data_IF_142675361993
#
_entry.id   IF_142675361993
#
_cell.length_a   1.000
_cell.length_b   1.000
_cell.length_c   1.000
_cell.angle_alpha   90.00
_cell.angle_beta   90.00
_cell.angle_gamma   90.00
#
_symmetry.space_group_name_H-M   'P 1'
#
loop_
_entity.id
_entity.type
_entity.pdbx_description
1 polymer ?
#
# COMPACT_ATOMS: atom_id res chain seq x y z
N UNK A 1 -152.70 -110.67 -16.50
CA UNK A 1 -151.85 -110.27 -15.83
C UNK A 1 -150.04 -110.51 -15.73
N UNK A 2 -149.34 -110.05 -16.49
CA UNK A 2 -148.18 -110.39 -16.98
C UNK A 2 -146.58 -109.68 -16.20
N UNK A 3 -146.46 -110.68 -14.78
CA UNK A 3 -145.99 -109.49 -13.91
C UNK A 3 -144.43 -109.46 -14.01
N UNK A 4 -144.26 -109.93 -15.04
CA UNK A 4 -142.81 -110.12 -15.53
C UNK A 4 -142.49 -108.57 -16.57
N UNK A 5 -143.08 -108.05 -17.02
CA UNK A 5 -143.05 -106.37 -17.49
C UNK A 5 -142.63 -105.29 -16.57
N UNK A 6 -143.48 -105.60 -15.57
CA UNK A 6 -143.16 -104.13 -14.07
C UNK A 6 -141.99 -104.49 -13.56
N UNK A 7 -141.30 -106.00 -13.34
CA UNK A 7 -140.36 -106.50 -12.96
C UNK A 7 -138.86 -105.77 -13.86
N UNK A 8 -139.11 -105.89 -14.93
CA UNK A 8 -137.79 -105.10 -15.97
C UNK A 8 -137.74 -103.99 -15.79
N UNK A 9 -138.92 -103.06 -15.66
CA UNK A 9 -138.46 -101.92 -16.02
C UNK A 9 -138.16 -101.13 -14.80
N UNK A 10 -138.41 -101.75 -13.39
CA UNK A 10 -138.12 -101.45 -12.11
C UNK A 10 -136.59 -102.21 -11.90
N UNK A 11 -136.09 -103.19 -12.62
CA UNK A 11 -134.47 -103.32 -12.53
C UNK A 11 -133.97 -102.53 -13.89
N UNK A 12 -134.46 -101.98 -14.47
CA UNK A 12 -134.05 -101.14 -15.19
C UNK A 12 -133.99 -99.39 -15.06
N UNK A 13 -135.16 -99.26 -14.08
CA UNK A 13 -135.15 -98.10 -13.61
C UNK A 13 -134.19 -97.55 -12.20
N UNK A 14 -133.86 -99.08 -11.59
CA UNK A 14 -132.66 -99.18 -10.51
C UNK A 14 -131.71 -98.76 -10.73
N UNK A 15 -131.35 -99.69 -12.27
CA UNK A 15 -130.07 -99.91 -12.71
C UNK A 15 -129.60 -98.27 -12.93
N UNK A 16 -130.21 -97.34 -13.60
CA UNK A 16 -129.88 -96.41 -14.54
C UNK A 16 -129.73 -95.45 -13.68
N UNK A 17 -130.63 -95.73 -12.05
CA UNK A 17 -130.12 -94.60 -10.92
C UNK A 17 -128.93 -94.89 -10.64
N UNK A 18 -128.19 -96.35 -10.37
CA UNK A 18 -127.05 -96.79 -9.37
C UNK A 18 -125.93 -96.16 -10.48
N UNK A 19 -126.18 -96.43 -11.85
CA UNK A 19 -125.51 -95.51 -12.92
C UNK A 19 -125.19 -94.50 -12.91
N UNK A 20 -126.71 -93.67 -12.91
CA UNK A 20 -126.34 -92.42 -12.41
C UNK A 20 -125.79 -91.67 -11.07
N UNK A 21 -125.83 -92.36 -10.01
CA UNK A 21 -124.98 -92.00 -9.02
C UNK A 21 -123.73 -92.24 -8.92
N UNK A 22 -123.42 -93.61 -9.63
CA UNK A 22 -121.85 -93.91 -9.78
C UNK A 22 -121.66 -92.69 -10.92
N UNK A 23 -122.01 -92.15 -11.74
CA UNK A 23 -121.67 -91.13 -12.90
C UNK A 23 -121.16 -89.97 -12.09
N UNK A 24 -122.23 -89.89 -11.08
CA UNK A 24 -121.98 -88.37 -10.51
C UNK A 24 -121.55 -88.32 -9.67
N UNK A 25 -121.08 -89.38 -8.84
CA UNK A 25 -119.57 -89.88 -7.93
C UNK A 25 -118.55 -89.80 -8.41
N UNK A 26 -118.42 -90.71 -9.94
CA UNK A 26 -116.91 -90.32 -10.76
C UNK A 26 -117.09 -88.89 -10.87
N UNK A 27 -118.14 -87.89 -11.75
CA UNK A 27 -117.67 -86.87 -11.99
C UNK A 27 -117.27 -85.46 -10.86
N UNK A 28 -117.62 -86.13 -10.06
CA UNK A 28 -117.50 -85.29 -8.36
C UNK A 28 -116.07 -85.03 -7.74
N UNK A 29 -115.89 -86.95 -8.03
CA UNK A 29 -114.70 -86.91 -7.60
C UNK A 29 -113.21 -86.44 -8.66
N UNK A 30 -113.70 -86.83 -9.77
CA UNK A 30 -113.08 -85.80 -11.12
C UNK A 30 -113.00 -84.48 -10.90
N UNK A 31 -113.60 -83.60 -10.65
CA UNK A 31 -113.95 -82.27 -10.74
C UNK A 31 -113.19 -81.83 -9.11
N UNK A 32 -113.40 -82.82 -7.83
CA UNK A 32 -112.85 -82.52 -6.84
C UNK A 32 -111.48 -82.74 -7.12
N UNK A 33 -110.51 -83.62 -7.71
CA UNK A 33 -109.24 -83.80 -8.10
C UNK A 33 -108.93 -83.04 -8.97
N UNK A 34 -109.58 -82.05 -9.83
CA UNK A 34 -108.86 -81.32 -10.52
C UNK A 34 -109.35 -79.84 -10.06
N UNK A 35 -109.93 -79.31 -8.90
CA UNK A 35 -110.30 -78.25 -8.03
C UNK A 35 -108.89 -78.48 -6.88
N UNK A 36 -108.71 -79.52 -6.33
CA UNK A 36 -107.47 -79.71 -5.48
C UNK A 36 -106.02 -79.74 -6.31
N UNK A 37 -105.78 -79.81 -7.43
CA UNK A 37 -104.50 -80.02 -8.28
C UNK A 37 -104.62 -78.92 -8.81
N UNK A 38 -105.69 -77.76 -9.18
CA UNK A 38 -105.63 -76.60 -9.52
C UNK A 38 -105.37 -75.57 -8.30
N UNK A 39 -105.63 -75.75 -7.31
CA UNK A 39 -105.72 -75.23 -6.36
C UNK A 39 -103.99 -75.40 -5.75
N UNK A 40 -103.87 -76.52 -5.88
CA UNK A 40 -102.22 -76.71 -5.11
C UNK A 40 -101.50 -76.25 -6.27
N UNK A 41 -101.75 -76.23 -7.49
CA UNK A 41 -100.84 -75.23 -8.29
C UNK A 41 -100.90 -73.73 -8.34
N UNK A 42 -101.91 -73.57 -7.69
CA UNK A 42 -102.12 -71.91 -7.49
C UNK A 42 -101.36 -71.66 -5.91
N UNK A 43 -101.06 -72.80 -5.27
CA UNK A 43 -100.81 -72.26 -4.18
C UNK A 43 -98.78 -72.65 -4.18
N UNK A 44 -98.49 -73.39 -4.52
CA UNK A 44 -97.17 -73.91 -5.36
C UNK A 44 -96.53 -72.27 -6.33
N UNK A 45 -97.47 -71.97 -6.89
CA UNK A 45 -97.53 -70.76 -7.94
C UNK A 45 -97.03 -69.07 -7.06
N UNK A 46 -98.30 -69.32 -5.96
CA UNK A 46 -97.75 -68.51 -4.45
C UNK A 46 -96.96 -68.34 -3.94
N UNK A 47 -96.46 -69.50 -3.89
CA UNK A 47 -94.84 -69.50 -2.63
C UNK A 47 -93.91 -70.08 -3.46
N UNK A 48 -93.79 -69.90 -4.89
CA UNK A 48 -92.64 -69.56 -5.56
C UNK A 48 -92.41 -68.18 -5.95
N UNK A 49 -93.64 -67.32 -6.17
CA UNK A 49 -93.79 -65.50 -5.93
C UNK A 49 -93.07 -65.27 -4.92
N UNK A 50 -93.46 -65.83 -3.87
CA UNK A 50 -93.29 -64.96 -2.56
C UNK A 50 -91.60 -65.27 -2.19
N UNK A 51 -91.31 -66.67 -2.45
CA UNK A 51 -89.55 -67.05 -2.23
C UNK A 51 -88.84 -66.09 -3.28
N UNK A 52 -89.29 -66.00 -4.45
CA UNK A 52 -88.80 -65.08 -5.49
C UNK A 52 -88.41 -63.54 -5.03
N UNK A 53 -89.66 -63.04 -4.50
CA UNK A 53 -89.87 -61.61 -4.27
C UNK A 53 -88.53 -61.95 -2.81
N UNK A 54 -88.94 -62.18 -2.11
CA UNK A 54 -88.11 -62.70 -0.89
C UNK A 54 -86.81 -62.91 -1.02
N UNK A 55 -86.08 -63.08 -1.88
CA UNK A 55 -84.82 -63.47 -2.23
C UNK A 55 -83.98 -62.27 -2.81
N UNK A 56 -84.84 -61.61 -4.13
CA UNK A 56 -84.84 -60.11 -4.35
C UNK A 56 -84.74 -59.03 -3.44
N UNK A 57 -85.41 -59.67 -2.23
CA UNK A 57 -85.73 -58.11 -1.31
C UNK A 57 -84.58 -58.52 -0.90
N UNK A 58 -83.87 -59.88 -0.03
CA UNK A 58 -82.51 -60.13 0.32
C UNK A 58 -81.30 -59.91 -0.48
N UNK A 59 -81.15 -59.89 -1.46
CA UNK A 59 -79.90 -59.11 -2.47
C UNK A 59 -80.07 -57.76 -2.43
N UNK A 60 -80.85 -57.34 -2.87
CA UNK A 60 -81.37 -55.84 -2.73
C UNK A 60 -80.56 -55.19 -1.36
N UNK A 61 -81.09 -55.89 -0.15
CA UNK A 61 -80.67 -55.45 1.03
C UNK A 61 -79.46 -56.08 1.57
N UNK A 62 -79.13 -56.83 1.00
CA UNK A 62 -77.53 -56.98 1.22
C UNK A 62 -76.52 -56.60 -0.06
N UNK A 63 -76.74 -55.84 -1.43
CA UNK A 63 -76.71 -54.67 -2.36
C UNK A 63 -76.49 -53.65 -1.62
N UNK A 64 -77.45 -52.96 -0.54
CA UNK A 64 -77.53 -51.64 -0.27
C UNK A 64 -76.73 -51.40 1.32
N UNK A 65 -76.51 -52.56 1.79
CA UNK A 65 -75.23 -52.69 2.61
C UNK A 65 -74.42 -53.00 2.58
N UNK A 66 -73.57 -53.65 1.32
CA UNK A 66 -72.92 -53.27 0.79
C UNK A 66 -72.12 -52.49 0.45
N UNK A 67 -72.98 -51.30 -0.34
CA UNK A 67 -72.67 -50.14 -1.05
C UNK A 67 -72.49 -49.30 0.06
N UNK A 68 -73.53 -49.22 1.39
CA UNK A 68 -73.11 -48.44 2.79
C UNK A 68 -72.37 -48.54 2.82
N UNK A 69 -71.39 -50.13 3.36
CA UNK A 69 -69.91 -50.49 3.60
C UNK A 69 -68.57 -49.85 3.22
N UNK A 70 -69.29 -50.15 1.79
CA UNK A 70 -68.15 -49.21 0.65
C UNK A 70 -68.22 -47.66 0.83
N UNK A 71 -69.08 -47.25 0.97
CA UNK A 71 -69.31 -46.06 1.37
C UNK A 71 -68.45 -45.46 2.52
N UNK A 72 -68.67 -46.36 3.69
CA UNK A 72 -68.28 -45.70 4.99
C UNK A 72 -66.66 -46.72 5.08
N UNK A 73 -66.37 -47.34 4.22
CA UNK A 73 -65.18 -47.38 4.25
C UNK A 73 -64.20 -46.40 3.46
N UNK A 74 -64.76 -45.94 1.87
CA UNK A 74 -64.32 -44.82 1.12
C UNK A 74 -64.03 -43.45 2.43
N UNK A 75 -65.40 -43.32 2.98
CA UNK A 75 -65.57 -42.28 3.87
C UNK A 75 -64.39 -41.76 4.66
N UNK A 76 -63.94 -43.21 5.62
CA UNK A 76 -63.01 -43.33 6.60
C UNK A 76 -61.66 -43.27 5.97
N UNK A 77 -61.51 -44.31 4.55
CA UNK A 77 -59.77 -43.96 3.87
C UNK A 77 -59.54 -42.29 4.04
N UNK A 78 -60.73 -41.81 3.22
CA UNK A 78 -60.69 -40.07 2.69
C UNK A 78 -60.46 -39.07 4.36
N UNK A 79 -61.10 -39.40 5.25
CA UNK A 79 -60.59 -38.54 7.11
C UNK A 79 -59.54 -39.20 6.92
N UNK A 80 -59.16 -40.11 6.81
CA UNK A 80 -57.66 -41.19 7.03
C UNK A 80 -56.56 -40.11 6.51
N UNK A 81 -57.30 -39.95 5.23
CA UNK A 81 -55.85 -39.35 4.50
C UNK A 81 -55.74 -37.92 4.67
N UNK A 82 -57.22 -37.16 4.53
CA UNK A 82 -56.95 -35.76 5.28
C UNK A 82 -56.05 -35.51 6.82
N UNK A 83 -56.61 -36.70 7.70
CA UNK A 83 -55.65 -35.93 9.22
C UNK A 83 -54.27 -36.33 8.67
N UNK A 84 -53.18 -37.43 7.81
CA UNK A 84 -52.56 -37.66 7.59
C UNK A 84 -51.58 -36.78 6.94
N UNK A 85 -52.25 -35.84 6.02
CA UNK A 85 -51.97 -34.45 4.95
C UNK A 85 -51.73 -33.19 5.62
N UNK A 86 -52.79 -33.11 6.70
CA UNK A 86 -52.68 -32.29 8.18
C UNK A 86 -51.27 -32.24 8.98
N UNK A 87 -51.42 -33.40 9.24
CA UNK A 87 -50.17 -34.28 10.31
C UNK A 87 -48.73 -33.63 9.25
N UNK A 88 -48.76 -33.88 8.03
CA UNK A 88 -47.34 -33.62 6.94
C UNK A 88 -47.29 -32.51 6.62
N UNK A 89 -48.12 -31.37 6.53
CA UNK A 89 -48.34 -30.09 5.92
C UNK A 89 -48.03 -28.89 7.80
N UNK A 90 -48.53 -29.57 8.84
CA UNK A 90 -48.29 -29.12 9.82
C UNK A 90 -46.57 -29.64 10.40
N UNK A 91 -46.09 -30.76 10.01
CA UNK A 91 -44.68 -30.77 9.74
C UNK A 91 -43.56 -30.11 9.33
N UNK A 92 -44.29 -29.79 7.73
CA UNK A 92 -43.79 -28.97 6.69
C UNK A 92 -43.54 -28.19 7.07
N UNK A 93 -44.49 -27.16 7.70
CA UNK A 93 -44.31 -25.86 8.38
C UNK A 93 -43.80 -25.46 9.23
N UNK A 94 -43.35 -26.72 9.98
CA UNK A 94 -42.58 -26.30 10.93
C UNK A 94 -41.05 -26.65 10.90
N UNK A 95 -40.40 -27.49 9.85
CA UNK A 95 -39.37 -27.85 8.93
C UNK A 95 -38.85 -26.52 8.44
N UNK A 96 -39.49 -26.10 7.52
CA UNK A 96 -39.83 -24.83 6.89
C UNK A 96 -39.41 -23.91 7.66
N UNK A 97 -40.04 -23.86 8.49
CA UNK A 97 -39.22 -22.31 9.57
C UNK A 97 -38.22 -22.58 10.23
N UNK A 98 -37.90 -23.65 10.49
CA UNK A 98 -36.32 -24.02 11.31
C UNK A 98 -35.23 -23.85 10.38
N UNK A 99 -35.84 -24.11 9.02
CA UNK A 99 -35.15 -24.10 8.12
C UNK A 99 -34.10 -22.55 7.76
N UNK A 100 -35.66 -21.90 7.58
CA UNK A 100 -35.17 -20.48 7.63
C UNK A 100 -34.88 -19.66 8.65
N UNK A 101 -35.02 -20.04 10.19
CA UNK A 101 -34.48 -19.64 10.97
C UNK A 101 -32.40 -19.68 10.64
N UNK A 102 -32.49 -20.82 10.72
CA UNK A 102 -31.39 -21.51 10.14
C UNK A 102 -30.22 -20.67 9.54
N UNK A 103 -30.57 -20.61 8.00
CA UNK A 103 -30.38 -20.03 7.00
C UNK A 103 -30.52 -18.22 7.36
N UNK A 104 -31.29 -17.54 7.92
CA UNK A 104 -30.96 -16.30 8.80
C UNK A 104 -30.12 -15.95 9.80
N UNK A 105 -29.66 -17.35 10.24
CA UNK A 105 -29.08 -17.33 11.57
C UNK A 105 -27.82 -17.52 10.92
N UNK A 106 -27.31 -18.18 9.88
CA UNK A 106 -26.47 -18.47 9.22
C UNK A 106 -25.93 -17.13 8.50
N UNK A 107 -26.50 -16.77 7.94
CA UNK A 107 -26.62 -15.21 7.07
C UNK A 107 -26.29 -13.88 7.95
N UNK A 108 -26.73 -14.03 9.48
CA UNK A 108 -26.19 -12.77 10.41
C UNK A 108 -24.94 -13.14 11.10
N UNK A 109 -24.72 -14.48 10.70
CA UNK A 109 -23.27 -14.90 10.99
C UNK A 109 -22.11 -14.84 10.39
N UNK A 110 -22.44 -15.07 8.86
CA UNK A 110 -21.50 -14.20 7.92
C UNK A 110 -21.04 -12.64 7.89
N UNK A 111 -22.56 -12.28 8.27
CA UNK A 111 -22.74 -10.25 8.02
C UNK A 111 -21.64 -9.97 9.23
N UNK A 112 -22.10 -10.56 10.16
CA UNK A 112 -20.97 -10.29 11.74
C UNK A 112 -19.59 -10.77 11.26
N UNK A 113 -18.92 -11.71 10.61
CA UNK A 113 -17.85 -12.11 10.59
C UNK A 113 -17.36 -11.19 9.80
N UNK A 114 -17.79 -10.70 8.37
CA UNK A 114 -17.43 -9.70 7.20
C UNK A 114 -17.10 -8.12 8.16
N UNK A 115 -18.21 -8.06 8.79
CA UNK A 115 -18.49 -6.62 9.66
C UNK A 115 -16.58 -6.60 10.39
N UNK A 116 -16.47 -7.55 11.65
CA UNK A 116 -15.49 -7.93 12.32
C UNK A 116 -14.19 -7.61 11.31
N UNK A 117 -14.09 -8.48 10.18
CA UNK A 117 -12.77 -7.97 9.44
C UNK A 117 -13.18 -6.67 8.62
N UNK A 118 -14.08 -6.11 8.39
CA UNK A 118 -14.19 -4.71 8.16
C UNK A 118 -13.54 -3.74 8.76
N UNK A 119 -13.81 -4.39 10.30
CA UNK A 119 -13.36 -3.40 10.96
C UNK A 119 -12.16 -3.04 11.99
N UNK A 120 -11.76 -4.64 11.76
CA UNK A 120 -10.37 -4.95 12.00
C UNK A 120 -9.21 -4.27 10.50
N UNK A 121 -9.72 -4.48 9.35
CA UNK A 121 -8.99 -3.69 8.56
C UNK A 121 -8.82 -2.57 8.71
N UNK A 122 -10.39 -1.70 8.66
CA UNK A 122 -10.26 -0.69 8.31
C UNK A 122 -9.26 0.28 9.68
N UNK A 123 -9.15 -0.09 11.21
CA UNK A 123 -8.74 0.11 12.61
C UNK A 123 -7.42 -0.09 11.83
N UNK A 124 -7.15 -1.24 11.33
CA UNK A 124 -5.31 -1.10 10.77
C UNK A 124 -5.17 -0.23 10.08
N UNK A 125 -5.69 -0.12 8.79
CA UNK A 125 -5.19 1.12 7.63
C UNK A 125 -5.11 2.42 8.82
N UNK A 126 -6.31 2.73 9.91
CA UNK A 126 -6.27 4.02 10.82
C UNK A 126 -4.81 4.18 11.02
N UNK A 127 -4.40 3.13 11.82
CA UNK A 127 -2.96 3.10 12.63
C UNK A 127 -1.79 3.29 11.82
N UNK A 128 -1.59 2.29 10.66
CA UNK A 128 -0.95 2.42 9.43
C UNK A 128 -0.78 3.93 8.82
N UNK A 129 -1.71 4.47 8.75
CA UNK A 129 -1.95 5.71 8.11
C UNK A 129 -1.29 6.82 9.47
N UNK A 130 -2.00 6.65 10.72
CA UNK A 130 -0.98 7.40 11.69
C UNK A 130 0.80 7.56 12.19
N UNK A 131 1.03 6.08 11.63
CA UNK A 131 2.24 5.48 11.92
C UNK A 131 3.05 6.43 10.75
N UNK A 132 2.36 6.21 9.41
CA UNK A 132 3.33 6.75 8.34
C UNK A 132 3.24 8.59 8.21
N UNK A 133 2.07 9.64 9.10
CA UNK A 133 2.07 10.10 9.29
C UNK A 133 3.16 11.24 10.30
N UNK A 134 3.39 10.09 10.91
CA UNK A 134 4.27 10.64 12.00
C UNK A 134 5.93 10.69 11.87
N UNK A 135 6.17 9.19 10.77
CA UNK A 135 7.17 8.94 10.49
C UNK A 135 7.67 10.38 9.48
N UNK A 136 6.89 10.48 8.43
CA UNK A 136 6.81 11.97 7.83
C UNK A 136 7.09 13.00 8.08
N UNK A 137 6.27 13.47 9.63
CA UNK A 137 6.55 14.73 10.61
C UNK A 137 7.70 14.61 11.33
N UNK A 138 8.29 13.33 11.46
CA UNK A 138 9.88 13.11 11.88
C UNK A 138 10.76 13.53 11.00
N UNK A 139 10.53 12.70 9.76
CA UNK A 139 11.77 12.95 9.10
C UNK A 139 11.77 14.50 8.12
N UNK A 140 10.52 14.97 8.40
CA UNK A 140 10.55 16.43 7.77
C UNK A 140 11.05 17.36 9.07
N UNK A 141 11.10 17.35 10.44
CA UNK A 141 11.63 17.65 11.61
C UNK A 141 12.95 17.74 11.71
N UNK A 142 13.47 16.19 11.41
CA UNK A 142 14.87 16.00 11.44
C UNK A 142 15.66 16.60 10.56
N UNK A 143 14.97 16.60 8.93
CA UNK A 143 15.47 17.57 8.09
C UNK A 143 15.75 19.20 7.96
N UNK A 144 14.90 19.70 8.77
CA UNK A 144 14.94 21.34 9.11
C UNK A 144 15.80 21.35 9.72
N UNK A 145 16.24 20.65 11.09
CA UNK A 145 17.00 20.53 12.40
C UNK A 145 18.40 20.59 11.43
N UNK A 146 18.73 19.52 10.19
CA UNK A 146 20.22 19.56 9.68
C UNK A 146 20.11 20.67 8.93
N UNK A 147 19.10 20.94 8.08
CA UNK A 147 19.40 22.53 7.33
C UNK A 147 19.70 23.47 7.96
N UNK A 148 18.99 23.63 9.28
CA UNK A 148 19.61 24.82 10.05
C UNK A 148 20.16 24.88 10.72
N UNK A 149 21.26 23.57 11.03
CA UNK A 149 22.54 23.03 11.66
C UNK A 149 23.75 23.97 10.22
N UNK A 150 23.30 23.47 9.46
CA UNK A 150 24.24 23.76 7.72
C UNK A 150 24.27 25.47 7.74
N UNK A 151 23.23 25.72 8.41
CA UNK A 151 22.91 26.95 7.71
C UNK A 151 23.72 28.39 8.73
N UNK A 152 23.34 27.04 10.17
CA UNK A 152 23.85 27.94 11.05
C UNK A 152 25.12 27.92 11.03
N UNK A 153 26.35 26.79 10.87
CA UNK A 153 27.53 26.57 10.41
C UNK A 153 28.41 27.39 9.47
N UNK A 154 27.38 27.69 8.73
CA UNK A 154 27.90 28.78 6.92
C UNK A 154 28.01 30.09 7.67
N UNK A 155 26.55 30.51 8.18
CA UNK A 155 26.81 31.95 9.12
C UNK A 155 28.04 32.05 9.83
N UNK A 156 28.47 31.23 10.47
CA UNK A 156 29.55 31.08 11.48
C UNK A 156 31.09 31.31 10.92
N UNK A 157 30.74 30.14 10.14
CA UNK A 157 32.11 30.45 9.13
C UNK A 157 32.59 31.98 8.30
N UNK A 158 31.25 32.29 7.57
CA UNK A 158 31.12 33.34 7.37
C UNK A 158 31.33 34.75 7.98
N UNK A 159 31.17 34.82 9.22
CA UNK A 159 31.05 35.52 10.34
C UNK A 159 32.76 35.90 10.83
N UNK A 160 32.81 34.88 10.37
CA UNK A 160 34.66 34.18 11.02
C UNK A 160 35.39 35.13 9.79
N UNK A 161 35.51 34.87 8.63
CA UNK A 161 36.03 35.55 7.63
C UNK A 161 35.92 36.73 7.16
N UNK A 162 34.42 37.42 7.50
CA UNK A 162 34.54 38.84 8.10
C UNK A 162 34.92 39.74 8.92
N UNK A 163 35.13 38.89 9.92
CA UNK A 163 36.14 39.29 11.22
C UNK A 163 36.94 39.49 11.22
N UNK A 164 37.90 38.70 10.47
CA UNK A 164 39.17 38.20 10.03
C UNK A 164 39.92 39.72 8.67
N UNK A 165 38.95 39.63 8.07
CA UNK A 165 38.93 40.04 6.38
C UNK A 165 39.03 41.50 7.37
N UNK A 166 38.20 42.06 8.01
CA UNK A 166 37.94 43.76 8.73
C UNK A 166 39.28 43.53 10.02
N UNK A 167 39.72 43.03 10.13
CA UNK A 167 40.93 42.37 10.99
C UNK A 167 42.22 43.14 10.39
N UNK A 168 41.96 42.19 9.38
CA UNK A 168 43.35 42.35 8.16
C UNK A 168 43.14 43.70 7.68
N UNK A 169 42.17 44.29 7.08
CA UNK A 169 41.75 45.79 6.70
C UNK A 169 42.50 46.64 7.30
N UNK A 170 41.94 46.42 8.93
CA UNK A 170 42.20 47.64 10.17
C UNK A 170 43.38 47.35 10.08
N UNK A 171 44.59 46.27 10.16
CA UNK A 171 46.04 46.34 10.31
C UNK A 171 46.30 46.89 9.46
N UNK A 172 46.09 46.81 7.79
CA UNK A 172 46.30 47.56 6.61
C UNK A 172 46.51 49.20 6.19
N UNK A 173 45.52 49.09 6.86
CA UNK A 173 44.91 50.82 7.45
C UNK A 173 46.08 51.62 8.60
N UNK A 174 46.34 50.83 9.42
CA UNK A 174 47.19 51.58 10.49
C UNK A 174 48.71 51.72 9.97
N UNK A 175 49.32 50.88 9.36
CA UNK A 175 50.23 50.29 8.51
C UNK A 175 50.29 51.61 7.38
N UNK A 176 49.72 51.57 6.74
CA UNK A 176 49.29 53.16 5.74
C UNK A 176 49.44 54.13 6.17
N UNK A 177 48.49 54.54 7.57
CA UNK A 177 48.27 55.55 8.16
C UNK A 177 50.31 55.98 8.81
N UNK A 178 50.51 54.90 9.62
CA UNK A 178 52.44 54.88 9.74
C UNK A 178 53.23 55.43 8.81
N UNK A 179 52.94 54.64 7.68
CA UNK A 179 53.97 55.22 6.60
C UNK A 179 53.43 56.77 6.08
N UNK A 180 52.02 56.76 5.94
CA UNK A 180 51.85 58.18 5.40
C UNK A 180 52.55 59.62 6.90
N UNK A 181 52.08 59.16 7.66
CA UNK A 181 53.27 59.73 8.61
C UNK A 181 54.08 59.90 8.84
N UNK A 182 55.12 59.05 8.86
CA UNK A 182 56.78 58.71 8.62
C UNK A 182 57.35 59.58 7.06
N UNK A 183 56.13 59.77 6.25
CA UNK A 183 56.31 60.40 4.74
C UNK A 183 56.15 62.09 5.19
N UNK A 184 55.47 62.59 5.84
CA UNK A 184 55.15 63.84 6.01
C UNK A 184 56.45 64.43 6.94
N UNK A 185 56.60 63.78 7.99
CA UNK A 185 57.39 63.91 8.82
C UNK A 185 58.70 64.26 8.48
N UNK A 186 59.10 63.40 7.06
CA UNK A 186 60.32 63.46 6.06
C UNK A 186 60.16 64.68 5.32
N UNK A 187 59.09 64.85 4.60
CA UNK A 187 58.93 66.15 3.81
C UNK A 187 58.88 67.29 4.86
N UNK A 188 58.43 67.05 6.06
CA UNK A 188 58.74 68.44 7.07
C UNK A 188 59.91 68.77 6.96
N UNK A 189 61.37 67.52 7.47
CA UNK A 189 62.10 67.90 8.16
C UNK A 189 62.98 68.46 6.35
N UNK A 190 62.59 67.88 4.87
CA UNK A 190 63.18 67.86 4.03
C UNK A 190 63.19 69.75 3.94
N UNK A 191 61.48 70.51 3.66
CA UNK A 191 61.29 71.46 3.48
C UNK A 191 61.98 72.57 4.87
N UNK A 192 62.17 71.88 5.73
CA UNK A 192 62.94 73.47 6.85
C UNK A 192 64.68 73.27 6.27
N UNK A 193 65.30 72.04 5.82
CA UNK A 193 66.28 71.54 5.75
C UNK A 193 66.87 72.89 4.65
N UNK A 194 65.62 72.85 3.18
CA UNK A 194 66.14 73.93 2.51
C UNK A 194 66.09 75.28 2.27
N UNK A 195 64.53 75.61 3.17
CA UNK A 195 64.36 76.81 4.00
C UNK A 195 65.41 77.78 4.85
N UNK A 196 65.65 77.30 4.81
CA UNK A 196 67.06 77.13 6.44
C UNK A 196 68.45 77.59 5.55
N UNK A 197 68.55 77.20 3.89
CA UNK A 197 69.64 76.96 3.43
C UNK A 197 70.62 75.75 4.00
N UNK A 198 70.20 74.99 4.93
CA UNK A 198 71.19 74.14 5.62
C UNK A 198 71.96 73.23 4.38
N UNK A 199 71.44 72.92 3.12
CA UNK A 199 72.12 71.74 2.15
C UNK A 199 73.60 73.04 1.91
N UNK A 200 73.30 73.78 1.26
CA UNK A 200 74.14 75.06 0.98
C UNK A 200 75.01 75.37 2.00
N UNK A 201 74.60 75.49 3.59
CA UNK A 201 76.01 75.19 4.37
C UNK A 201 76.69 74.04 4.40
N UNK A 202 76.26 73.00 4.51
CA UNK A 202 76.76 72.01 4.75
C UNK A 202 77.92 71.61 3.62
N UNK A 203 77.01 72.14 2.38
CA UNK A 203 77.94 71.87 1.08
C UNK A 203 79.24 72.97 1.23
N UNK A 204 78.87 74.35 2.20
CA UNK A 204 80.15 74.68 1.95
C UNK A 204 81.37 74.83 3.22
N UNK A 205 80.68 73.89 4.53
CA UNK A 205 81.85 73.50 5.16
C UNK A 205 82.22 72.44 4.45
N UNK A 206 81.77 71.24 4.10
CA UNK A 206 82.64 70.78 3.33
C UNK A 206 83.64 70.28 2.48
N UNK A 207 83.19 71.81 1.65
CA UNK A 207 83.68 72.10 0.81
C UNK A 207 85.37 73.03 1.28
N UNK A 208 85.27 73.48 2.33
CA UNK A 208 86.09 74.49 3.32
C UNK A 208 86.68 73.25 4.14
N UNK A 209 86.18 72.13 4.31
CA UNK A 209 87.41 71.22 4.87
C UNK A 209 88.03 69.98 4.27
N UNK A 210 87.18 69.98 2.74
CA UNK A 210 87.98 69.54 1.61
C UNK A 210 89.08 70.67 1.20
N UNK A 211 88.42 71.74 1.28
CA UNK A 211 89.69 72.83 0.59
C UNK A 211 91.05 73.19 0.93
N UNK A 212 91.13 72.93 1.88
CA UNK A 212 92.61 72.70 2.79
C UNK A 212 93.72 71.16 2.79
N UNK A 213 92.78 70.40 2.13
CA UNK A 213 93.33 68.76 2.15
C UNK A 213 94.14 68.99 0.82
N UNK A 214 95.64 68.79 0.41
CA UNK A 214 95.90 68.71 -0.73
C UNK A 214 96.46 67.38 -0.72
N UNK A 215 94.91 66.55 -0.94
CA UNK A 215 95.04 64.94 -1.86
C UNK A 215 96.41 64.66 -3.43
N UNK A 216 97.62 63.86 -2.63
CA UNK A 216 97.97 64.12 -4.13
C UNK A 216 96.87 62.42 -4.47
N UNK A 217 95.67 63.21 -5.79
CA UNK A 217 94.82 62.49 -6.01
C UNK A 217 95.75 61.88 -7.01
N UNK A 218 96.36 60.94 -7.12
CA UNK A 218 96.99 59.59 -8.70
C UNK A 218 95.75 59.45 -9.20
N UNK A 219 95.72 60.22 -10.59
CA UNK A 219 94.67 60.12 -11.70
C UNK A 219 95.43 58.80 -12.41
N UNK A 220 94.84 57.66 -12.01
CA UNK A 220 94.98 56.55 -13.36
C UNK A 220 94.27 56.41 -13.79
N UNK A 221 94.83 57.02 -15.10
CA UNK A 221 94.13 56.86 -16.62
C UNK A 221 94.33 55.26 -17.29
N UNK A 222 93.35 54.47 -17.09
CA UNK A 222 93.60 52.80 -17.76
C UNK A 222 93.28 53.50 -19.34
N UNK A 223 94.71 53.69 -20.24
CA UNK A 223 94.53 53.90 -21.51
C UNK A 223 93.65 52.65 -22.28
N UNK A 224 92.99 53.08 -23.04
CA UNK A 224 92.16 52.20 -24.35
C UNK A 224 92.95 51.24 -24.85
N UNK A 225 92.20 49.87 -24.17
CA UNK A 225 92.38 48.74 -25.00
C UNK A 225 90.92 48.38 -25.28
N UNK A 226 90.88 48.74 -26.38
CA UNK A 226 89.76 48.22 -27.53
C UNK A 226 90.43 46.83 -27.71
N UNK A 227 89.58 45.85 -26.93
CA UNK A 227 89.70 44.54 -27.43
C UNK A 227 88.25 43.87 -27.07
N UNK A 228 87.05 43.63 -27.47
CA UNK A 228 86.66 42.59 -27.78
C UNK A 228 87.00 41.10 -27.17
N UNK A 229 86.59 40.71 -26.08
CA UNK A 229 86.64 39.51 -25.07
C UNK A 229 85.81 39.27 -23.79
N UNK A 230 84.57 38.29 -24.06
CA UNK A 230 83.97 37.70 -22.95
C UNK A 230 84.60 37.27 -21.79
N UNK A 231 83.65 37.49 -20.94
CA UNK A 231 83.66 36.64 -19.62
C UNK A 231 84.58 37.12 -18.98
N UNK A 232 84.73 37.44 -17.51
CA UNK A 232 84.60 36.73 -16.04
C UNK A 232 85.37 37.72 -14.73
N UNK A 233 84.85 37.16 -13.70
CA UNK A 233 85.65 37.73 -12.51
C UNK A 233 87.57 37.97 -12.42
N UNK A 234 87.77 37.26 -13.29
CA UNK A 234 89.38 38.28 -13.60
C UNK A 234 89.90 39.55 -14.04
N UNK A 235 89.24 40.29 -14.88
CA UNK A 235 88.64 41.50 -15.69
C UNK A 235 88.97 42.17 -13.66
N UNK A 236 88.05 42.01 -12.28
CA UNK A 236 88.19 42.93 -11.38
C UNK A 236 89.62 42.20 -10.77
N UNK A 237 90.05 41.08 -10.59
CA UNK A 237 91.27 40.59 -9.88
C UNK A 237 92.35 41.55 -10.70
N UNK A 238 92.55 41.79 -12.41
CA UNK A 238 93.55 42.06 -12.80
C UNK A 238 93.52 43.27 -12.58
N UNK A 239 92.59 43.97 -12.50
CA UNK A 239 92.14 45.16 -12.03
C UNK A 239 92.69 45.86 -10.96
N UNK A 240 92.33 44.84 -10.05
CA UNK A 240 93.41 45.06 -8.97
C UNK A 240 94.69 44.88 -8.35
N UNK A 241 95.62 44.03 -9.32
CA UNK A 241 96.74 43.41 -9.42
C UNK A 241 97.28 45.00 -10.40
N UNK A 242 96.64 45.23 -11.23
CA UNK A 242 97.17 46.66 -12.05
C UNK A 242 97.28 47.80 -11.36
N UNK A 243 96.69 48.06 -10.56
CA UNK A 243 96.72 49.13 -9.44
C UNK A 243 97.67 48.51 -8.07
N UNK A 244 98.26 47.91 -7.88
CA UNK A 244 99.61 47.78 -6.75
C UNK A 244 100.97 47.84 -6.57
N UNK A 245 101.23 48.03 -8.42
CA UNK A 245 102.54 49.05 -8.10
C UNK A 245 102.19 50.37 -7.67
N UNK A 246 101.62 51.43 -8.43
CA UNK A 246 101.24 52.82 -8.26
C UNK A 246 100.81 53.03 -6.41
N UNK A 247 100.08 52.09 -6.14
CA UNK A 247 99.61 51.99 -4.36
C UNK A 247 100.48 52.04 -3.81
N UNK A 248 101.62 51.46 -3.42
CA UNK A 248 103.07 50.74 -2.95
C UNK A 248 103.90 51.96 -3.52
N UNK A 249 103.88 52.42 -4.88
CA UNK A 249 104.57 54.20 -4.70
C UNK A 249 104.04 55.17 -3.73
N UNK A 250 102.64 55.38 -3.82
CA UNK A 250 101.81 56.33 -3.16
C UNK A 250 102.04 55.77 -2.02
N UNK A 251 102.17 55.11 -1.44
CA UNK A 251 102.54 54.34 0.41
C UNK A 251 103.85 54.84 0.53
N UNK A 252 104.71 54.26 -0.29
CA UNK A 252 106.57 54.79 0.30
C UNK A 252 106.50 56.03 -0.19
N UNK A 253 105.85 56.73 -1.17
CA UNK A 253 106.01 58.10 -0.73
C UNK A 253 105.37 59.30 0.53
N UNK A 254 104.36 58.23 1.07
CA UNK A 254 103.63 59.16 2.30
C UNK A 254 104.19 58.62 3.44
N UNK A 255 104.71 57.58 3.21
CA UNK A 255 105.08 56.57 4.60
C UNK A 255 106.78 56.38 4.94
N UNK A 256 107.76 56.45 3.82
CA UNK A 256 109.10 55.99 3.77
C UNK A 256 109.30 54.80 3.56
N UNK A 257 108.36 54.09 3.77
CA UNK A 257 108.31 52.25 4.06
C UNK A 257 108.44 51.46 2.59
N UNK A 258 109.84 50.95 2.20
CA UNK A 258 109.48 49.65 1.21
C UNK A 258 108.33 48.78 1.63
N UNK A 259 108.02 48.25 0.33
CA UNK A 259 107.05 47.07 0.41
C UNK A 259 107.94 45.72 1.01
N UNK A 260 107.57 44.91 1.59
CA UNK A 260 108.11 43.89 1.85
C UNK A 260 108.69 42.51 0.26
N UNK A 261 109.72 42.55 0.86
CA UNK A 261 110.18 41.02 -0.30
C UNK A 261 109.26 40.70 -1.42
N UNK A 262 108.49 39.94 -0.53
CA UNK A 262 107.57 39.08 -1.16
C UNK A 262 106.00 39.68 -2.02
N UNK A 263 106.24 41.20 -1.95
CA UNK A 263 105.18 41.87 -2.63
C UNK A 263 105.45 42.40 -4.20
N UNK A 264 106.85 42.64 -4.46
CA UNK A 264 107.51 43.40 -5.58
C UNK A 264 107.91 44.49 -5.11
N UNK A 265 108.88 44.67 -6.12
CA UNK A 265 110.00 46.19 -6.13
C UNK A 265 109.44 47.05 -6.69
N UNK A 266 110.09 48.21 -6.27
CA UNK A 266 109.44 49.50 -6.81
C UNK A 266 110.09 49.75 -7.99
N UNK A 267 109.13 50.65 -9.21
CA UNK A 267 109.50 50.22 -10.29
C UNK A 267 110.46 51.35 -10.79
N UNK A 268 111.78 52.00 -11.42
CA UNK A 268 112.94 52.72 -10.83
C UNK A 268 112.22 53.90 -11.84
N UNK A 269 112.54 54.97 -11.43
CA UNK A 269 112.07 56.03 -11.98
C UNK A 269 113.57 56.86 -12.81
N UNK A 270 113.44 55.88 -13.89
CA UNK A 270 114.39 56.28 -15.38
C UNK A 270 114.02 55.64 -16.12
N UNK A 271 112.96 55.92 -17.21
CA UNK A 271 112.52 55.15 -18.12
C UNK A 271 111.79 55.82 -19.39
N UNK A 272 111.98 56.48 -20.69
CA UNK A 272 111.05 57.21 -21.26
C UNK A 272 110.02 57.04 -21.40
#
# INVERSE_FOLDING_TARGET
INTAEAKKKGDIGAKLREAQTAQNEAEIDAQTKIITTQRQGEGRKGDIKVKTELKIFENQREGDVLESDTELATKKAECDKEAQLAKVEAKNTVDIRDAELKAEFEKKNAETQTEKLRANLSSKATVDYEIKVQEANWDLYKNQRVADADLYGQRQVAEAQKASAEANAFARQQVADSELDAKKKEAVRDYNMIENNMFQEIAKINAQAISGLQPKISLWSQGNNERELSGGTMKDIAGVYSLSPPLFKTVHEHTGMLPPACLGALPDANGV
#
